data_IF_646679055053
#
_entry.id   IF_646679055053
#
_cell.length_a   1.000
_cell.length_b   1.000
_cell.length_c   1.000
_cell.angle_alpha   90.00
_cell.angle_beta   90.00
_cell.angle_gamma   90.00
#
_symmetry.space_group_name_H-M   'P 1'
#
loop_
_entity.id
_entity.type
_entity.pdbx_description
1 polymer ?
#
# COMPACT_ATOMS: atom_id res chain seq x y z
N UNK A 1 -31.04 19.05 1.48
CA UNK A 1 -29.46 18.25 1.16
C UNK A 1 -28.79 19.63 -0.51
N UNK A 2 -28.20 20.12 0.06
CA UNK A 2 -27.64 21.06 -1.11
C UNK A 2 -26.95 20.37 -1.98
N UNK A 3 -26.59 20.64 -3.16
CA UNK A 3 -25.36 20.63 -4.16
C UNK A 3 -23.96 20.28 -3.00
N UNK A 4 -23.74 21.10 -2.55
CA UNK A 4 -22.44 21.71 -2.34
C UNK A 4 -22.46 20.68 -0.84
N UNK A 5 -23.31 20.32 0.28
CA UNK A 5 -23.51 19.27 0.52
C UNK A 5 -22.95 17.47 0.60
N UNK A 6 -23.63 17.70 -0.65
CA UNK A 6 -23.38 16.25 -1.34
C UNK A 6 -21.57 16.38 -1.81
N UNK A 7 -21.13 17.32 -2.18
CA UNK A 7 -19.65 16.99 -2.79
C UNK A 7 -18.69 17.28 -1.65
N UNK A 8 -19.04 17.83 -0.42
CA UNK A 8 -18.17 17.70 0.56
C UNK A 8 -18.21 16.09 1.24
N UNK A 9 -19.28 15.92 1.08
CA UNK A 9 -19.56 13.94 1.53
C UNK A 9 -18.75 13.23 0.72
N UNK A 10 -18.48 13.64 -0.46
CA UNK A 10 -18.12 12.30 -1.20
C UNK A 10 -16.81 12.42 -1.20
N UNK A 11 -16.48 13.82 -0.64
CA UNK A 11 -14.82 14.29 -1.11
C UNK A 11 -14.30 13.76 0.40
N UNK A 12 -15.28 13.66 1.74
CA UNK A 12 -14.86 13.04 2.75
C UNK A 12 -14.45 11.51 2.55
N UNK A 13 -15.44 10.74 1.60
CA UNK A 13 -15.45 9.29 1.76
C UNK A 13 -14.00 9.47 0.68
N UNK A 14 -13.23 9.94 -0.26
CA UNK A 14 -12.28 9.94 -1.09
C UNK A 14 -11.08 9.71 -0.30
N UNK A 15 -11.11 11.00 1.03
CA UNK A 15 -10.13 11.57 1.54
C UNK A 15 -10.02 10.27 2.76
N UNK A 16 -11.14 9.37 3.20
CA UNK A 16 -11.09 8.14 3.77
C UNK A 16 -10.56 7.21 3.16
N UNK A 17 -10.97 6.79 2.12
CA UNK A 17 -10.51 5.75 1.25
C UNK A 17 -9.05 5.67 0.70
N UNK A 18 -8.70 7.13 0.70
CA UNK A 18 -7.08 7.59 0.04
C UNK A 18 -6.33 6.71 1.75
N UNK A 19 -6.59 7.21 2.29
CA UNK A 19 -6.15 7.11 4.17
C UNK A 19 -6.14 5.08 4.47
N UNK A 20 -7.26 4.73 4.23
CA UNK A 20 -7.49 2.88 3.80
C UNK A 20 -6.27 2.59 2.79
N UNK A 21 -6.21 3.22 1.89
CA UNK A 21 -5.63 2.77 0.57
C UNK A 21 -4.42 2.22 0.92
N UNK A 22 -3.56 3.37 1.73
CA UNK A 22 -2.24 3.71 2.19
C UNK A 22 -2.07 2.76 3.13
N UNK A 23 -3.14 2.61 4.14
CA UNK A 23 -2.50 1.74 5.52
C UNK A 23 -2.68 0.09 5.06
N UNK A 24 -3.55 0.01 3.69
CA UNK A 24 -3.59 -1.23 3.19
C UNK A 24 -2.50 -1.57 2.75
N UNK A 25 -1.70 -0.75 1.86
CA UNK A 25 -0.65 -1.20 1.11
C UNK A 25 0.36 -1.18 2.01
N UNK A 26 0.65 -0.43 3.66
CA UNK A 26 1.71 -0.86 4.09
C UNK A 26 1.27 -2.06 4.94
N UNK A 27 0.25 -2.33 5.60
CA UNK A 27 0.03 -3.83 5.48
C UNK A 27 0.66 -4.65 5.10
N UNK A 28 -0.01 -4.99 4.07
CA UNK A 28 0.26 -5.89 2.70
C UNK A 28 2.45 -5.51 3.11
N UNK A 29 2.93 -4.67 2.35
CA UNK A 29 4.10 -4.59 3.03
C UNK A 29 5.05 -5.43 3.86
N UNK A 30 4.40 -5.26 5.08
CA UNK A 30 4.64 -5.67 5.93
C UNK A 30 4.84 -7.13 6.14
N UNK A 31 3.69 -7.46 5.32
CA UNK A 31 2.94 -9.19 5.27
C UNK A 31 4.13 -9.49 4.37
N UNK A 32 4.21 -9.29 3.30
CA UNK A 32 5.09 -9.61 2.47
C UNK A 32 7.07 -9.41 3.33
N UNK A 33 7.49 -8.93 3.97
CA UNK A 33 8.73 -8.81 4.65
C UNK A 33 8.91 -9.80 5.76
N UNK A 34 7.49 -9.74 6.40
CA UNK A 34 7.60 -11.08 7.42
C UNK A 34 7.45 -12.56 6.64
N UNK A 35 6.87 -12.46 5.46
CA UNK A 35 7.10 -13.68 4.62
C UNK A 35 7.87 -14.37 4.38
N UNK A 36 8.99 -13.08 4.06
CA UNK A 36 10.50 -13.44 3.58
C UNK A 36 11.37 -13.48 4.20
N UNK A 37 11.24 -12.88 5.79
CA UNK A 37 12.12 -12.94 7.16
C UNK A 37 11.77 -14.62 7.41
N UNK A 38 10.35 -15.00 7.03
CA UNK A 38 10.30 -16.43 7.45
C UNK A 38 10.58 -17.39 7.04
N UNK A 39 11.18 -17.00 5.35
CA UNK A 39 12.17 -17.92 4.67
C UNK A 39 11.49 -18.57 2.84
N UNK A 40 10.21 -17.60 3.40
CA UNK A 40 9.34 -17.40 1.72
C UNK A 40 10.09 -17.14 0.62
N UNK A 41 10.08 -17.70 -0.30
CA UNK A 41 10.96 -17.54 -1.97
C UNK A 41 9.92 -16.27 -2.33
N UNK A 42 10.17 -15.58 -3.47
CA UNK A 42 9.77 -14.26 -3.96
C UNK A 42 8.31 -14.96 -4.70
N UNK A 43 8.67 -16.47 -5.18
CA UNK A 43 7.74 -17.17 -6.10
C UNK A 43 6.84 -17.17 -5.60
N UNK A 44 6.95 -17.98 -4.08
CA UNK A 44 5.44 -17.87 -3.29
C UNK A 44 4.58 -16.78 -3.34
N UNK A 45 5.37 -15.94 -2.89
CA UNK A 45 4.83 -14.35 -2.69
C UNK A 45 4.02 -14.28 -4.01
N UNK A 46 4.70 -14.20 -4.93
CA UNK A 46 3.85 -14.22 -6.23
C UNK A 46 2.61 -14.55 -6.65
N UNK A 47 2.98 -15.54 -6.32
CA UNK A 47 1.66 -16.64 -6.43
C UNK A 47 0.86 -16.14 -5.48
N UNK A 48 1.13 -16.26 -4.24
CA UNK A 48 -0.37 -15.53 -3.31
C UNK A 48 -0.74 -14.41 -4.03
N UNK A 49 -0.07 -13.47 -4.52
CA UNK A 49 -0.54 -12.29 -4.75
C UNK A 49 -0.90 -12.34 -6.58
N UNK A 50 -0.81 -13.41 -7.20
CA UNK A 50 -1.64 -13.21 -8.53
C UNK A 50 -0.70 -12.80 -9.37
N UNK A 51 0.59 -12.17 -9.30
CA UNK A 51 1.68 -11.26 -9.87
C UNK A 51 2.88 -12.36 -10.72
N UNK A 52 3.53 -11.70 -10.95
CA UNK A 52 4.39 -12.31 -11.46
C UNK A 52 5.86 -11.58 -10.18
N UNK A 53 6.14 -13.14 -10.01
CA UNK A 53 7.79 -12.91 -9.19
C UNK A 53 8.52 -11.27 -9.25
N UNK A 54 9.12 -10.73 -10.75
CA UNK A 54 9.80 -9.53 -11.19
C UNK A 54 8.43 -8.78 -10.52
N UNK A 55 7.30 -8.82 -10.75
CA UNK A 55 6.60 -7.47 -10.29
C UNK A 55 6.62 -7.68 -9.08
N UNK A 56 6.44 -8.81 -8.10
CA UNK A 56 6.51 -8.89 -6.28
C UNK A 56 7.92 -8.22 -6.10
N UNK A 57 9.08 -8.75 -6.27
CA UNK A 57 10.08 -8.70 -5.93
C UNK A 57 10.10 -6.91 -6.39
N UNK A 58 9.82 -6.16 -7.53
CA UNK A 58 9.71 -4.91 -7.98
C UNK A 58 9.28 -3.86 -6.48
N UNK A 59 8.07 -4.61 -6.35
CA UNK A 59 7.19 -3.88 -5.48
C UNK A 59 7.59 -3.58 -4.14
N UNK A 60 7.98 -5.22 -3.73
CA UNK A 60 8.32 -5.62 -2.39
C UNK A 60 9.53 -5.59 -2.11
N UNK A 61 10.54 -5.83 -3.29
CA UNK A 61 11.87 -6.06 -2.76
C UNK A 61 12.95 -5.00 -2.58
N UNK A 62 12.46 -3.63 -2.59
CA UNK A 62 13.62 -2.52 -2.01
C UNK A 62 12.65 -2.28 -1.04
N UNK A 63 13.10 -1.90 0.55
CA UNK A 63 13.08 -0.72 1.37
C UNK A 63 12.63 0.53 0.83
N UNK A 64 11.22 0.68 1.48
CA UNK A 64 11.17 2.14 0.86
C UNK A 64 12.76 3.06 1.35
N UNK A 65 12.80 4.11 0.40
CA UNK A 65 13.82 4.91 0.94
C UNK A 65 13.71 6.08 1.91
N UNK A 66 14.39 6.18 3.10
CA UNK A 66 13.87 6.63 3.69
C UNK A 66 13.87 8.19 3.43
N UNK A 67 13.05 8.40 2.51
CA UNK A 67 13.20 10.10 1.91
C UNK A 67 11.53 10.35 1.33
N UNK A 68 10.58 10.10 2.52
CA UNK A 68 9.76 11.32 2.61
C UNK A 68 8.88 11.47 3.64
N UNK A 69 9.52 12.05 4.80
CA UNK A 69 9.53 12.85 6.17
C UNK A 69 9.72 14.07 5.23
N UNK A 70 8.44 14.38 4.34
CA UNK A 70 8.39 15.68 4.06
C UNK A 70 8.09 16.62 5.21
N UNK A 71 8.86 17.78 5.02
CA UNK A 71 8.77 18.86 5.72
C UNK A 71 7.24 19.25 5.88
N UNK A 72 6.62 19.39 6.76
CA UNK A 72 5.37 19.90 7.30
C UNK A 72 5.66 21.38 7.54
N UNK A 73 6.38 22.18 7.01
CA UNK A 73 6.41 23.85 7.15
C UNK A 73 6.14 24.20 5.22
#
# INVERSE_FOLDING_TARGET
>A
MNTSERVARDLLRVQRASIEEVEAVERLRQAVSGAIRAGASWAQVATHLGVTERAARRRFGSPPAPEDQTALF
#
